data_IF_729061889428
#
_entry.id   IF_729061889428
#
_cell.length_a   1.000
_cell.length_b   1.000
_cell.length_c   1.000
_cell.angle_alpha   90.00
_cell.angle_beta   90.00
_cell.angle_gamma   90.00
#
_symmetry.space_group_name_H-M   'P 1'
#
loop_
_entity.id
_entity.type
_entity.pdbx_description
1 polymer ?
#
# COMPACT_ATOMS: atom_id res chain seq x y z
N UNK A 1 -12.22 -26.03 -12.76
CA UNK A 1 -13.36 -25.26 -12.03
C UNK A 1 -12.66 -23.27 -11.95
N UNK A 2 -13.43 -22.30 -11.95
CA UNK A 2 -12.58 -20.71 -11.66
C UNK A 2 -13.33 -20.55 -9.81
N UNK A 3 -12.56 -20.76 -9.19
CA UNK A 3 -12.48 -20.93 -7.74
C UNK A 3 -13.38 -19.28 -7.57
N UNK A 4 -14.54 -19.88 -6.88
CA UNK A 4 -15.42 -18.42 -6.56
C UNK A 4 -15.19 -17.66 -6.01
N UNK A 5 -15.28 -16.21 -6.23
CA UNK A 5 -14.18 -15.27 -5.26
C UNK A 5 -14.89 -14.84 -4.04
N UNK A 6 -13.82 -15.99 -2.95
CA UNK A 6 -14.22 -15.46 -1.24
C UNK A 6 -13.55 -14.41 -1.07
N UNK A 7 -14.63 -14.17 0.16
CA UNK A 7 -14.58 -12.71 0.53
C UNK A 7 -12.92 -12.47 1.03
N UNK A 8 -12.07 -13.26 1.56
CA UNK A 8 -10.47 -13.62 1.76
C UNK A 8 -9.84 -13.14 0.34
N UNK A 9 -10.71 -14.02 -0.73
CA UNK A 9 -9.90 -14.09 -2.15
C UNK A 9 -9.74 -12.39 -2.56
N UNK A 10 -10.74 -11.83 -2.59
CA UNK A 10 -11.24 -10.52 -2.97
C UNK A 10 -10.56 -9.44 -1.98
N UNK A 11 -10.46 -9.52 -0.52
CA UNK A 11 -9.70 -8.50 0.68
C UNK A 11 -8.39 -8.90 -0.17
N UNK A 12 -7.99 -10.28 -0.64
CA UNK A 12 -6.31 -10.26 -1.04
C UNK A 12 -5.86 -9.62 -2.10
N UNK A 13 -7.02 -9.67 -2.96
CA UNK A 13 -6.39 -8.88 -4.34
C UNK A 13 -7.03 -7.17 -4.18
N UNK A 14 -7.87 -6.74 -3.72
CA UNK A 14 -7.68 -5.44 -3.61
C UNK A 14 -6.35 -4.83 -2.33
N UNK A 15 -6.01 -5.58 -1.37
CA UNK A 15 -4.73 -4.95 -0.86
C UNK A 15 -3.60 -5.25 -1.58
N UNK A 16 -3.39 -6.44 -2.38
CA UNK A 16 -2.16 -6.15 -3.14
C UNK A 16 -2.26 -5.24 -4.67
N UNK A 17 -3.35 -4.79 -5.41
CA UNK A 17 -3.57 -3.35 -6.06
C UNK A 17 -2.90 -2.24 -4.83
N UNK A 18 -4.06 -2.27 -4.11
CA UNK A 18 -3.46 -1.33 -3.07
C UNK A 18 -1.90 -0.83 -2.66
N UNK A 19 -1.28 -2.04 -2.47
CA UNK A 19 0.38 -1.96 -2.48
C UNK A 19 0.69 -2.10 -3.70
N UNK A 20 0.54 -2.93 -4.80
CA UNK A 20 1.73 -2.81 -5.99
C UNK A 20 1.19 -1.26 -7.25
N UNK A 21 0.27 -0.89 -7.36
CA UNK A 21 -0.05 0.39 -8.29
C UNK A 21 0.93 1.32 -7.77
N UNK A 22 0.67 2.16 -6.34
CA UNK A 22 1.36 3.20 -6.29
C UNK A 22 2.67 2.89 -6.33
N UNK A 23 3.24 2.15 -5.80
CA UNK A 23 4.95 1.42 -5.28
C UNK A 23 5.52 1.56 -6.65
N UNK A 24 5.13 0.85 -7.72
CA UNK A 24 5.67 0.53 -8.66
C UNK A 24 5.69 1.88 -9.85
N UNK A 25 4.39 2.16 -9.58
CA UNK A 25 4.49 3.78 -10.30
C UNK A 25 5.57 5.06 -9.53
N UNK A 26 5.62 4.95 -8.52
CA UNK A 26 7.04 5.41 -7.58
C UNK A 26 7.90 4.86 -8.13
N UNK A 27 8.27 3.53 -7.89
CA UNK A 27 9.63 3.04 -8.78
C UNK A 27 10.01 3.22 -10.11
N UNK A 28 8.72 3.32 -11.02
CA UNK A 28 9.03 3.86 -12.28
C UNK A 28 9.92 4.92 -12.53
N UNK A 29 8.40 6.09 -11.45
CA UNK A 29 9.26 7.59 -11.53
C UNK A 29 10.75 7.46 -11.40
N UNK A 30 11.28 6.94 -10.41
CA UNK A 30 12.80 6.98 -9.34
C UNK A 30 13.88 6.15 -10.56
N UNK A 31 13.11 5.27 -11.45
CA UNK A 31 13.68 4.61 -12.31
C UNK A 31 14.22 5.38 -13.69
N UNK A 32 13.39 6.52 -14.30
CA UNK A 32 12.99 7.21 -14.96
C UNK A 32 13.77 9.27 -15.00
N UNK A 33 13.95 9.40 -13.55
CA UNK A 33 14.45 10.24 -12.80
C UNK A 33 15.03 9.83 -11.67
N UNK A 34 16.10 9.26 -11.02
CA UNK A 34 16.98 9.20 -10.19
C UNK A 34 17.14 10.75 -9.04
N UNK A 35 16.55 11.88 -9.18
CA UNK A 35 17.00 12.73 -8.59
C UNK A 35 16.41 12.62 -6.72
N UNK A 36 17.09 12.86 -5.92
CA UNK A 36 16.88 13.09 -4.64
C UNK A 36 15.32 12.86 -3.84
N UNK A 37 14.49 13.87 -4.45
CA UNK A 37 13.34 14.00 -4.08
C UNK A 37 12.71 12.85 -4.51
N UNK A 38 13.02 12.32 -5.90
CA UNK A 38 11.68 11.74 -6.30
C UNK A 38 12.33 10.21 -5.88
N UNK A 39 13.37 10.00 -5.92
CA UNK A 39 14.07 8.56 -4.81
C UNK A 39 13.40 8.54 -3.50
N UNK A 40 13.42 9.77 -2.70
CA UNK A 40 12.71 10.38 -1.59
C UNK A 40 11.54 9.49 -1.41
N UNK A 41 10.85 10.12 -2.50
CA UNK A 41 9.38 10.09 -2.41
C UNK A 41 9.38 8.28 -2.73
N UNK A 42 9.95 7.86 -3.37
CA UNK A 42 9.56 6.58 -3.93
C UNK A 42 10.03 5.23 -3.08
N UNK A 43 10.70 5.92 -2.06
CA UNK A 43 10.94 5.14 -0.75
C UNK A 43 10.02 5.34 0.06
N UNK A 44 9.95 6.39 0.55
CA UNK A 44 8.61 7.00 1.89
C UNK A 44 7.50 5.58 1.20
N UNK A 45 7.17 5.89 0.34
CA UNK A 45 5.94 5.09 -1.00
C UNK A 45 5.84 3.72 -0.42
N UNK A 46 7.21 3.07 -1.29
CA UNK A 46 7.74 1.54 -0.43
C UNK A 46 7.21 1.21 1.02
N UNK A 47 7.82 2.20 1.34
CA UNK A 47 7.57 2.07 3.28
C UNK A 47 6.07 2.05 3.58
N UNK A 48 5.25 3.03 3.44
CA UNK A 48 3.88 2.96 3.79
C UNK A 48 2.99 1.69 2.79
N UNK A 49 3.40 1.28 1.67
CA UNK A 49 3.23 0.22 1.10
C UNK A 49 2.87 -1.18 1.55
N UNK A 50 4.00 -1.07 3.34
CA UNK A 50 4.28 -1.94 3.72
C UNK A 50 2.78 -3.26 4.31
N UNK A 51 1.72 -1.67 5.04
CA UNK A 51 0.88 -2.43 5.39
C UNK A 51 -0.32 -3.24 4.49
N UNK A 52 -0.71 -2.39 3.22
CA UNK A 52 -1.47 -3.25 1.83
C UNK A 52 -1.01 -5.10 1.63
N UNK A 53 0.28 -4.45 1.58
CA UNK A 53 1.03 -5.77 1.62
C UNK A 53 1.15 -6.70 2.60
N UNK A 54 0.93 -6.01 3.57
CA UNK A 54 0.31 -7.29 5.18
C UNK A 54 -0.98 -8.18 4.84
N UNK A 55 -1.55 -7.36 4.49
CA UNK A 55 -3.11 -7.01 4.37
C UNK A 55 -3.70 -8.00 3.21
N UNK A 56 -2.97 -8.03 2.20
CA UNK A 56 -3.03 -8.97 1.23
C UNK A 56 -2.24 -10.59 1.52
N UNK A 57 -1.38 -10.46 2.16
CA UNK A 57 -0.55 -12.05 2.58
C UNK A 57 -1.72 -12.35 4.04
N UNK A 58 -1.82 -11.71 4.75
CA UNK A 58 -3.34 -12.11 5.10
C UNK A 58 -4.34 -12.64 5.15
N UNK A 59 -4.79 -12.01 4.41
CA UNK A 59 -6.02 -12.14 3.76
C UNK A 59 -6.06 -13.50 2.70
N UNK A 60 -4.96 -13.86 2.09
CA UNK A 60 -4.26 -15.39 1.24
C UNK A 60 -4.20 -16.25 2.28
N UNK A 61 -4.03 -15.93 3.28
CA UNK A 61 -3.53 -17.08 5.00
C UNK A 61 -4.71 -17.23 5.59
N UNK A 62 -6.08 -16.79 4.88
CA UNK A 62 -7.03 -17.28 5.53
C UNK A 62 -7.54 -15.95 6.62
N UNK A 63 -7.46 -15.31 7.15
CA UNK A 63 -7.52 -14.11 8.20
C UNK A 63 -8.16 -12.80 7.46
N UNK A 64 -9.11 -12.99 7.06
CA UNK A 64 -9.93 -11.94 6.57
C UNK A 64 -9.86 -10.76 7.45
N UNK A 65 -10.53 -11.18 8.64
CA UNK A 65 -10.85 -9.83 9.45
C UNK A 65 -9.29 -8.81 9.55
N UNK A 66 -7.94 -10.00 9.99
CA UNK A 66 -7.26 -9.50 10.29
C UNK A 66 -6.50 -8.66 9.15
N UNK A 67 -6.84 -9.03 8.05
CA UNK A 67 -6.60 -7.99 7.15
C UNK A 67 -7.38 -6.81 6.10
N UNK A 68 -8.36 -6.98 7.34
CA UNK A 68 -9.76 -5.52 7.16
C UNK A 68 -9.06 -4.37 8.09
N UNK A 69 -8.82 -5.19 9.18
CA UNK A 69 -7.76 -4.09 10.31
C UNK A 69 -6.46 -3.26 9.65
N UNK A 70 -5.83 -4.03 8.76
CA UNK A 70 -4.27 -3.46 8.23
C UNK A 70 -4.91 -2.29 6.97
N UNK A 71 -5.82 -2.92 6.72
CA UNK A 71 -6.18 -1.78 5.37
C UNK A 71 -6.84 -0.61 6.41
N UNK A 72 -7.36 -0.94 7.33
CA UNK A 72 -7.92 0.36 8.04
C UNK A 72 -6.76 0.96 9.12
N UNK A 73 -5.89 0.23 9.20
CA UNK A 73 -4.45 1.24 9.57
C UNK A 73 -3.91 1.87 8.38
N UNK A 74 -3.78 1.27 6.81
CA UNK A 74 -3.56 2.24 6.22
C UNK A 74 -4.12 3.47 5.67
N UNK A 75 -5.49 3.17 5.55
CA UNK A 75 -6.38 4.21 5.63
C UNK A 75 -6.04 5.67 6.70
N UNK A 76 -5.99 5.12 7.84
CA UNK A 76 -5.61 5.93 8.53
C UNK A 76 -4.35 6.53 8.60
N UNK A 77 -3.35 5.64 8.37
CA UNK A 77 -2.04 6.19 8.00
C UNK A 77 -2.19 7.21 6.62
N UNK A 78 -2.63 6.90 5.50
CA UNK A 78 -2.92 7.81 4.53
C UNK A 78 -3.95 9.35 4.74
N UNK A 79 -4.72 9.39 5.65
CA UNK A 79 -5.28 10.25 6.20
C UNK A 79 -4.54 11.09 6.76
N UNK A 80 -3.98 10.72 8.04
CA UNK A 80 -2.98 11.57 8.93
C UNK A 80 -1.78 11.98 7.74
N UNK A 81 -1.07 11.08 7.02
CA UNK A 81 0.21 11.83 6.05
C UNK A 81 -0.32 12.23 5.10
N UNK A 82 -1.49 13.18 5.06
CA UNK A 82 -2.24 14.06 4.14
C UNK A 82 -2.32 15.62 4.75
N UNK A 83 -2.39 15.16 5.99
CA UNK A 83 -2.58 16.41 7.32
C UNK A 83 -0.65 17.06 7.40
N UNK A 84 -0.04 15.83 7.46
CA UNK A 84 1.32 16.08 7.73
C UNK A 84 2.13 16.88 6.78
N UNK A 85 1.53 16.69 5.40
CA UNK A 85 2.43 17.30 4.06
C UNK A 85 2.60 18.98 4.23
N UNK A 86 1.59 19.64 4.86
CA UNK A 86 1.60 21.18 5.34
C UNK A 86 2.68 21.93 6.40
N UNK A 87 3.60 20.63 7.07
CA UNK A 87 4.75 20.82 8.06
C UNK A 87 6.00 20.50 7.64
N UNK A 88 6.62 20.65 6.51
CA UNK A 88 7.44 20.33 5.87
C UNK A 88 8.52 21.68 6.84
N UNK A 89 9.42 21.22 7.51
CA UNK A 89 10.20 22.18 8.01
C UNK A 89 11.51 22.08 7.04
N UNK A 90 11.06 23.72 6.65
CA UNK A 90 12.22 24.21 5.72
C UNK A 90 13.49 24.53 5.96
#
# INVERSE_FOLDING_TARGET
>A
MRPEPTAAGVVSIVAALRYAVPTLRAQAGAVADPSAPVVRSATRRGILAMVPLQAALTARAGRPVDALVLLGIDALGVVLGRRAKGREIT
#
